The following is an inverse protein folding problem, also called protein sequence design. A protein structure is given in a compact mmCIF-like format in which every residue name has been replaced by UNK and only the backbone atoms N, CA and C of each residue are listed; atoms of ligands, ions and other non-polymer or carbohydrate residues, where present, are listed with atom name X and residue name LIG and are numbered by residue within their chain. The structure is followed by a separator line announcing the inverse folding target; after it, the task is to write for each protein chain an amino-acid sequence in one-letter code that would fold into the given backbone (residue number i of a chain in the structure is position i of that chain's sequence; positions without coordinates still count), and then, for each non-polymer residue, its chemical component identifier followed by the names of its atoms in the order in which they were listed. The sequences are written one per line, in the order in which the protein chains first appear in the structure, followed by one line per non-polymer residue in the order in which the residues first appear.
data_IF_190688020808
#
_entry.id   IF_190688020808
#
_cell.length_a   1.000
_cell.length_b   1.000
_cell.length_c   1.000
_cell.angle_alpha   90.00
_cell.angle_beta   90.00
_cell.angle_gamma   90.00
#
_symmetry.space_group_name_H-M   'P 1'
#
loop_
_entity.id
_entity.type
_entity.pdbx_description
1 polymer ?
#
# COMPACT_ATOMS: atom_id res chain seq x y z
N UNK A 1 -25.23 -1.34 -14.21
CA UNK A 1 -25.05 -0.38 -12.88
C UNK A 1 -24.99 -1.36 -12.17
N UNK A 2 -26.13 -2.01 -11.26
CA UNK A 2 -26.40 -2.38 -9.95
C UNK A 2 -24.83 -3.91 -10.14
N UNK A 3 -25.15 -4.78 -11.13
CA UNK A 3 -23.87 -5.70 -11.44
C UNK A 3 -22.65 -5.27 -11.18
N UNK A 4 -22.43 -3.99 -11.92
CA UNK A 4 -21.18 -3.02 -11.57
C UNK A 4 -20.60 -2.83 -10.24
N UNK A 5 -21.24 -1.85 -9.66
CA UNK A 5 -21.44 -1.64 -8.20
C UNK A 5 -20.88 -2.65 -7.21
N UNK A 6 -21.77 -3.94 -6.97
CA UNK A 6 -21.67 -5.31 -6.38
C UNK A 6 -20.12 -5.69 -6.79
N UNK A 7 -19.61 -5.74 -7.81
CA UNK A 7 -18.06 -6.53 -8.62
C UNK A 7 -16.88 -5.68 -7.98
N UNK A 8 -17.21 -4.32 -7.80
CA UNK A 8 -16.45 -3.35 -7.33
C UNK A 8 -16.21 -3.27 -5.80
N UNK A 9 -17.68 -3.67 -4.80
CA UNK A 9 -18.03 -3.77 -3.74
C UNK A 9 -17.40 -5.35 -3.33
N UNK A 10 -16.99 -6.38 -4.02
CA UNK A 10 -16.59 -7.83 -4.31
C UNK A 10 -15.02 -7.54 -4.16
N UNK A 11 -14.45 -6.70 -4.91
CA UNK A 11 -12.85 -6.49 -5.41
C UNK A 11 -12.28 -5.83 -3.74
N UNK A 12 -13.35 -4.63 -3.61
CA UNK A 12 -13.37 -3.85 -2.06
C UNK A 12 -12.96 -4.77 -1.24
N UNK A 13 -13.61 -5.82 -0.89
CA UNK A 13 -13.43 -6.83 0.04
C UNK A 13 -12.32 -7.79 0.57
N UNK A 14 -12.16 -8.35 -0.88
CA UNK A 14 -11.20 -8.62 -1.34
C UNK A 14 -9.72 -8.08 -1.14
N UNK A 15 -9.62 -7.16 -1.63
CA UNK A 15 -8.21 -5.88 -0.78
C UNK A 15 -8.11 -6.30 0.58
N UNK A 16 -9.42 -6.01 1.16
CA UNK A 16 -9.42 -5.69 2.66
C UNK A 16 -9.59 -7.36 3.32
N UNK A 17 -9.21 -8.51 3.09
CA UNK A 17 -9.26 -9.27 3.15
C UNK A 17 -8.01 -9.81 3.92
N UNK A 18 -7.83 -9.49 5.44
CA UNK A 18 -6.80 -10.16 5.77
C UNK A 18 -6.81 -11.36 5.99
N UNK A 19 -7.25 -12.49 5.76
CA UNK A 19 -6.65 -13.48 5.79
C UNK A 19 -5.85 -13.83 4.35
N UNK A 20 -5.62 -12.83 3.62
CA UNK A 20 -5.38 -12.87 2.37
C UNK A 20 -3.88 -12.39 2.24
N UNK A 21 -2.91 -12.86 1.45
CA UNK A 21 -1.38 -12.54 1.77
C UNK A 21 -1.01 -11.31 1.02
N UNK A 22 -0.09 -10.34 1.16
CA UNK A 22 0.11 -8.52 1.54
C UNK A 22 -0.26 -8.78 -0.25
N UNK A 23 0.51 -9.53 -1.33
CA UNK A 23 1.10 -9.74 -2.66
C UNK A 23 -0.95 -9.70 -3.11
N UNK A 24 -1.14 -10.72 -2.60
CA UNK A 24 -2.50 -10.54 -3.69
C UNK A 24 -3.77 -9.93 -3.53
N UNK A 25 -3.85 -9.22 -2.12
CA UNK A 25 -4.57 -7.42 -1.39
C UNK A 25 -4.00 -6.56 -2.14
N UNK A 26 -2.63 -6.42 -2.60
CA UNK A 26 -2.26 -5.76 -3.30
C UNK A 26 -2.65 -5.53 -4.87
N UNK A 27 -3.06 -6.97 -5.56
CA UNK A 27 -3.38 -7.04 -6.79
C UNK A 27 -4.72 -6.63 -6.53
N UNK A 28 -5.32 -7.20 -5.65
CA UNK A 28 -7.27 -6.61 -5.78
C UNK A 28 -7.02 -5.32 -5.60
N UNK A 29 -6.33 -4.43 -4.58
CA UNK A 29 -6.44 -3.01 -5.02
C UNK A 29 -6.13 -2.42 -6.37
N UNK A 30 -4.99 -2.94 -6.86
CA UNK A 30 -5.06 -2.39 -8.43
C UNK A 30 -5.96 -2.85 -9.20
N UNK A 31 -6.27 -3.87 -9.08
CA UNK A 31 -7.67 -4.29 -9.83
C UNK A 31 -8.92 -3.40 -9.08
N UNK A 32 -9.49 -3.10 -8.37
CA UNK A 32 -10.13 -2.00 -7.44
C UNK A 32 -10.11 -0.98 -8.54
N UNK A 33 -8.69 -0.19 -8.45
CA UNK A 33 -8.61 0.93 -8.53
C UNK A 33 -9.12 0.89 -10.12
N UNK A 34 -8.32 -0.07 -11.08
CA UNK A 34 -8.83 0.02 -12.17
C UNK A 34 -10.17 -0.08 -12.92
N UNK A 35 -10.95 -1.13 -12.07
CA UNK A 35 -12.57 -0.93 -12.26
C UNK A 35 -13.30 0.48 -11.92
N UNK A 36 -12.87 1.02 -10.81
CA UNK A 36 -13.91 2.11 -9.99
C UNK A 36 -13.03 3.29 -11.05
N UNK A 37 -11.90 3.41 -11.61
CA UNK A 37 -11.37 4.40 -12.81
C UNK A 37 -12.73 4.50 -14.17
N UNK A 38 -12.52 2.91 -14.53
CA UNK A 38 -13.66 2.74 -15.65
C UNK A 38 -15.34 3.11 -14.95
N UNK A 39 -15.75 2.98 -14.23
CA UNK A 39 -16.82 2.90 -13.74
C UNK A 39 -17.34 4.34 -13.50
N UNK A 40 -16.24 5.09 -12.93
CA UNK A 40 -16.32 6.22 -12.84
C UNK A 40 -16.54 7.26 -13.90
N UNK A 41 -15.79 6.40 -14.97
CA UNK A 41 -15.36 7.71 -16.19
C UNK A 41 -16.91 7.31 -16.72
N UNK A 42 -17.82 6.50 -16.62
CA UNK A 42 -19.27 5.76 -17.43
C UNK A 42 -20.02 6.39 -16.53
N UNK A 43 -19.64 6.28 -15.03
CA UNK A 43 -21.16 7.23 -13.96
C UNK A 43 -21.75 8.70 -14.61
N UNK A 44 -23.31 8.59 -15.09
CA UNK A 44 -23.52 9.61 -15.61
C UNK A 44 -24.36 10.60 -14.72
N UNK A 45 -23.65 11.79 -13.83
CA UNK A 45 -24.23 12.30 -12.96
C UNK A 45 -25.86 12.64 -12.96
N UNK A 46 -26.16 12.85 -13.99
CA UNK A 46 -27.53 13.75 -14.34
C UNK A 46 -28.28 12.77 -14.53
N UNK A 47 -28.22 11.34 -14.34
CA UNK A 47 -28.90 10.60 -14.22
C UNK A 47 -29.72 10.27 -12.92
N UNK A 48 -31.39 10.26 -13.34
CA UNK A 48 -32.41 10.11 -11.83
C UNK A 48 -31.84 8.71 -11.16
N UNK A 49 -31.28 8.81 -10.19
CA UNK A 49 -30.86 7.40 -8.99
C UNK A 49 -31.99 7.36 -8.26
N UNK A 50 -32.48 5.98 -8.15
CA UNK A 50 -33.58 5.00 -7.50
C UNK A 50 -32.76 5.29 -6.25
N UNK A 51 -33.87 5.10 -5.43
CA UNK A 51 -33.76 4.98 -3.69
C UNK A 51 -33.32 3.42 -3.93
N UNK A 52 -32.74 2.03 -4.49
CA UNK A 52 -31.93 1.55 -4.24
C UNK A 52 -30.82 1.82 -4.70
N UNK A 53 -30.69 2.37 -6.00
CA UNK A 53 -29.46 2.64 -6.70
C UNK A 53 -28.85 3.19 -5.26
N UNK A 54 -29.57 4.51 -4.73
CA UNK A 54 -28.50 5.61 -3.80
C UNK A 54 -28.20 4.62 -3.02
N UNK A 55 -28.27 3.24 -2.32
CA UNK A 55 -27.94 2.81 -1.37
C UNK A 55 -26.75 2.09 -1.39
N UNK A 56 -26.79 1.35 -2.72
CA UNK A 56 -25.22 0.85 -3.27
C UNK A 56 -24.56 1.66 -3.56
N UNK A 57 -24.36 3.14 -3.70
CA UNK A 57 -23.27 4.04 -4.05
C UNK A 57 -23.39 3.81 -2.68
N UNK A 58 -24.32 4.20 -2.06
CA UNK A 58 -23.77 4.63 -0.21
C UNK A 58 -22.48 2.90 0.51
N UNK A 59 -23.05 2.10 0.10
CA UNK A 59 -22.33 0.90 0.25
C UNK A 59 -20.84 0.76 -0.28
N UNK A 60 -21.03 1.81 -1.49
CA UNK A 60 -19.83 1.62 -2.36
C UNK A 60 -18.43 2.83 -1.63
N UNK A 61 -19.11 3.67 -1.38
CA UNK A 61 -18.20 5.03 -0.93
C UNK A 61 -18.20 4.23 0.52
N UNK A 62 -18.74 3.59 1.25
CA UNK A 62 -18.07 3.53 2.36
C UNK A 62 -17.10 2.39 2.23
N UNK A 63 -16.65 0.88 1.51
CA UNK A 63 -16.04 0.16 0.79
C UNK A 63 -14.61 0.88 0.39
N UNK A 64 -15.08 2.17 -0.45
CA UNK A 64 -13.68 2.76 -0.88
C UNK A 64 -13.28 3.36 0.33
N UNK A 65 -14.11 4.45 1.49
CA UNK A 65 -13.73 4.83 2.69
C UNK A 65 -12.28 3.82 2.94
N UNK A 66 -12.65 2.76 3.36
CA UNK A 66 -11.95 1.45 3.79
C UNK A 66 -10.62 1.07 3.47
N UNK A 67 -10.83 0.89 1.40
CA UNK A 67 -10.11 0.69 0.94
C UNK A 67 -8.91 1.84 0.94
N UNK A 68 -9.48 2.92 0.70
CA UNK A 68 -8.51 4.40 0.91
C UNK A 68 -7.89 4.17 2.57
N UNK A 69 -8.31 3.72 3.48
CA UNK A 69 -7.65 3.96 4.81
C UNK A 69 -6.65 2.73 4.75
N UNK A 70 -7.09 1.50 4.50
CA UNK A 70 -6.07 0.48 4.12
C UNK A 70 -4.68 1.09 3.26
N UNK A 71 -4.93 1.80 2.03
CA UNK A 71 -3.98 1.95 1.37
C UNK A 71 -3.07 3.31 2.27
N UNK A 72 -3.83 4.22 2.80
CA UNK A 72 -3.09 5.16 3.65
C UNK A 72 -2.01 4.60 4.79
N UNK A 73 -2.60 3.44 5.28
CA UNK A 73 -1.80 2.78 6.45
C UNK A 73 -0.41 2.12 5.92
N UNK A 74 -1.10 1.34 5.05
CA UNK A 74 0.24 0.81 4.47
C UNK A 74 1.39 1.70 3.60
N UNK A 75 1.18 2.62 2.97
CA UNK A 75 2.03 3.41 2.95
C UNK A 75 2.43 4.72 3.81
N UNK A 76 2.22 5.24 5.16
CA UNK A 76 2.90 5.35 6.35
C UNK A 76 3.54 4.74 6.63
N UNK A 77 3.01 3.01 6.83
CA UNK A 77 4.12 2.03 7.68
C UNK A 77 5.18 1.83 6.45
N UNK A 78 5.31 1.30 5.19
CA UNK A 78 6.26 1.46 4.59
C UNK A 78 7.03 2.61 4.34
N UNK A 79 6.81 3.62 4.67
CA UNK A 79 7.29 4.92 4.77
C UNK A 79 8.37 5.07 5.93
N UNK A 80 7.50 4.21 6.99
CA UNK A 80 8.57 4.25 8.38
C UNK A 80 9.29 3.36 7.92
N UNK A 81 9.17 2.11 7.50
CA UNK A 81 9.99 1.14 7.55
C UNK A 81 11.54 1.09 6.73
N UNK A 82 11.02 2.17 5.45
CA UNK A 82 12.22 2.71 4.70
C UNK A 82 12.84 3.84 5.56
N UNK A 83 12.86 4.48 6.68
CA UNK A 83 13.27 5.64 7.42
C UNK A 83 14.25 4.30 8.50
N UNK A 84 13.32 4.00 9.04
CA UNK A 84 14.08 2.80 9.79
C UNK A 84 15.61 1.36 9.17
N UNK A 85 14.80 1.21 7.59
CA UNK A 85 16.28 0.86 7.10
C UNK A 85 17.63 1.73 6.47
N UNK A 86 17.21 2.86 6.38
CA UNK A 86 17.75 4.34 5.85
C UNK A 86 18.89 4.58 7.47
N UNK A 87 18.44 4.20 8.74
CA UNK A 87 18.71 4.67 9.59
C UNK A 87 19.67 3.71 10.09
N UNK A 88 19.35 2.16 10.08
CA UNK A 88 20.68 0.91 10.18
C UNK A 88 21.35 0.99 9.10
N UNK A 89 21.25 1.40 7.63
CA UNK A 89 21.83 1.37 6.69
C UNK A 89 23.22 2.90 7.43
N UNK A 90 22.89 3.75 7.44
CA UNK A 90 23.81 4.68 8.14
C UNK A 90 24.77 3.93 9.15
N UNK A 91 23.87 3.46 10.03
CA UNK A 91 24.81 2.79 11.43
C UNK A 91 25.45 1.67 10.92
N UNK A 92 25.54 1.23 10.43
CA UNK A 92 26.65 0.23 9.49
C UNK A 92 27.52 0.68 8.81
N UNK A 93 27.20 1.24 7.86
CA UNK A 93 28.33 2.61 7.28
C UNK A 93 29.03 3.08 7.83
N UNK A 94 28.48 3.93 9.38
CA UNK A 94 29.36 4.10 10.20
C UNK A 94 30.06 3.31 10.99
N UNK A 95 29.38 1.94 11.59
CA UNK A 95 30.55 1.61 12.04
C UNK A 95 31.42 0.73 10.88
N UNK A 96 31.19 0.00 10.03
CA UNK A 96 32.23 -0.17 8.63
C UNK A 96 33.32 0.55 8.81
N UNK A 97 33.03 1.89 8.71
CA UNK A 97 34.05 3.45 8.30
C UNK A 97 35.23 3.67 9.86
N UNK A 98 34.34 3.32 10.77
CA UNK A 98 35.14 3.01 12.29
C UNK A 98 35.98 2.10 12.60
N UNK A 99 35.60 0.78 11.90
CA UNK A 99 36.24 -0.48 12.45
C UNK A 99 37.64 0.19 12.12
N UNK A 100 39.02 0.40 13.08
CA UNK A 100 40.43 0.52 12.66
C UNK A 100 40.72 -0.74 11.22
N UNK A 101 41.46 0.02 10.16
CA UNK A 101 41.97 -0.89 9.70
C UNK A 101 43.37 -1.14 10.53
N UNK A 102 42.82 -1.90 11.43
CA UNK A 102 43.57 -2.87 12.51
C UNK A 102 44.27 -4.05 12.18
N UNK A 103 44.56 -3.79 10.93
CA UNK A 103 45.02 -5.81 10.21
C UNK A 103 46.82 -5.15 9.72
N UNK A 104 47.55 -5.53 10.44
CA UNK A 104 49.16 -5.37 10.12
C UNK A 104 49.67 -4.18 9.82
N UNK A 105 49.85 -3.39 10.44
CA UNK A 105 50.91 -2.84 10.62
C UNK A 105 51.75 -3.13 11.83
N UNK A 106 52.97 -4.53 11.30
CA UNK A 106 53.60 -4.81 12.07
C UNK A 106 55.12 -4.32 11.68
N UNK A 107 55.00 -3.39 13.32
CA UNK A 107 56.29 -2.78 13.48
C UNK A 107 57.55 -3.31 13.10
N UNK A 108 58.35 -3.30 12.06
CA UNK A 108 59.57 -3.61 11.69
C UNK A 108 60.26 -2.69 12.46
N UNK A 109 60.79 -3.66 13.44
CA UNK A 109 61.76 -3.45 14.80
C UNK A 109 62.96 -3.70 14.14
N UNK A 110 63.52 -2.32 14.06
CA UNK A 110 65.10 -2.58 13.23
C UNK A 110 65.59 -2.32 14.82
N UNK A 111 66.55 -3.53 15.64
CA UNK A 111 66.95 -3.18 16.85
C UNK A 111 67.59 -4.39 16.98
#
# INVERSE_FOLDING_TARGET
MTLEVENLCSLAEQALDESADMEARLLAVEEYTEQFRIWHESFDSTQEISAEQRLELENLAKCHEQVLAFVNELRNTSAKELRDFKTKAKGIMAYTDRLPRRISIAAKRKG
#
